data_IF_175363380289
#
_entry.id   IF_175363380289
#
_cell.length_a   1.000
_cell.length_b   1.000
_cell.length_c   1.000
_cell.angle_alpha   90.00
_cell.angle_beta   90.00
_cell.angle_gamma   90.00
#
_symmetry.space_group_name_H-M   'P 1'
#
loop_
_entity.id
_entity.type
_entity.pdbx_description
1 polymer ?
#
# COMPACT_ATOMS: atom_id res chain seq x y z
N UNK A 1 -4.51 8.03 11.10
CA UNK A 1 -5.60 7.70 10.52
C UNK A 1 -6.42 6.88 10.62
N UNK A 2 -7.93 7.18 10.88
CA UNK A 2 -8.89 6.40 10.62
C UNK A 2 -8.99 5.53 9.62
N UNK A 3 -10.04 4.50 8.56
CA UNK A 3 -10.65 4.67 7.71
C UNK A 3 -11.15 5.57 7.19
N UNK A 4 -11.84 6.11 7.94
CA UNK A 4 -12.89 7.59 7.57
C UNK A 4 -11.90 8.62 6.89
N UNK A 5 -10.90 8.70 7.48
CA UNK A 5 -10.14 9.66 7.16
C UNK A 5 -8.88 9.00 5.87
N UNK A 6 -8.65 8.09 5.78
CA UNK A 6 -8.06 6.91 4.22
C UNK A 6 -8.98 7.88 3.48
N UNK A 7 -10.35 7.30 3.56
CA UNK A 7 -11.27 7.29 2.50
C UNK A 7 -11.82 9.07 2.12
N UNK A 8 -11.35 10.00 2.90
CA UNK A 8 -11.27 11.03 2.84
C UNK A 8 -10.30 11.69 1.84
N UNK A 9 -8.84 11.02 1.93
CA UNK A 9 -7.74 11.37 1.29
C UNK A 9 -7.30 10.77 -0.25
N UNK A 10 -7.89 9.75 -0.36
CA UNK A 10 -7.70 8.44 -1.32
C UNK A 10 -8.99 8.08 -1.97
N UNK A 11 -9.44 8.00 -3.46
CA UNK A 11 -10.34 7.56 -3.91
C UNK A 11 -11.13 6.20 -3.90
N UNK A 12 -10.52 5.32 -3.49
CA UNK A 12 -10.45 3.47 -3.14
C UNK A 12 -11.35 3.41 -2.18
N UNK A 13 -12.06 2.41 -2.25
CA UNK A 13 -13.01 1.74 -1.59
C UNK A 13 -13.45 0.72 -1.48
N UNK A 14 -14.08 0.42 -0.17
CA UNK A 14 -14.74 -1.40 -0.36
C UNK A 14 -15.09 -1.94 -1.40
N UNK A 15 -14.53 -3.29 -1.98
CA UNK A 15 -13.70 -4.00 -1.54
C UNK A 15 -12.51 -3.89 -2.26
N UNK A 16 -11.91 -2.67 -2.56
CA UNK A 16 -10.64 -2.77 -3.28
C UNK A 16 -9.51 -1.75 -2.38
N UNK A 17 -10.33 -0.64 -1.18
CA UNK A 17 -9.45 -0.32 -0.15
C UNK A 17 -8.69 -1.30 0.41
N UNK A 18 -7.34 -1.43 0.73
CA UNK A 18 -6.29 -2.40 1.21
C UNK A 18 -5.37 -1.74 2.19
N UNK A 19 -5.86 -0.94 3.41
CA UNK A 19 -5.46 -0.61 4.37
C UNK A 19 -6.10 -0.17 4.98
N UNK A 20 -5.78 -0.55 6.17
CA UNK A 20 -7.05 -0.47 7.89
C UNK A 20 -6.84 1.04 8.53
N UNK A 21 -5.28 1.30 8.34
CA UNK A 21 -5.18 2.53 9.03
C UNK A 21 -4.18 2.96 8.87
N UNK A 22 -3.81 4.20 8.90
CA UNK A 22 -2.59 4.99 9.06
C UNK A 22 -1.77 5.09 10.50
N UNK A 23 -0.41 5.21 10.90
CA UNK A 23 -0.13 5.49 11.65
C UNK A 23 0.74 6.17 12.30
N UNK A 24 1.79 6.28 11.26
CA UNK A 24 2.82 7.45 11.09
C UNK A 24 2.35 8.32 9.36
N UNK A 25 2.43 9.93 9.29
CA UNK A 25 2.41 10.62 8.22
C UNK A 25 3.23 11.49 8.40
N UNK A 26 3.98 11.75 7.10
CA UNK A 26 4.55 13.06 7.02
C UNK A 26 4.31 13.41 5.37
N UNK A 27 3.42 14.25 5.79
CA UNK A 27 2.83 14.62 4.01
C UNK A 27 3.49 15.01 3.28
N UNK A 28 3.36 13.84 1.85
CA UNK A 28 4.58 14.40 0.52
C UNK A 28 5.78 13.26 0.64
N UNK A 29 5.67 13.17 2.16
CA UNK A 29 7.33 12.28 2.27
C UNK A 29 7.51 10.97 2.50
N UNK A 30 6.75 10.68 3.59
CA UNK A 30 6.67 9.08 3.74
C UNK A 30 5.13 8.71 5.12
N UNK A 31 5.04 7.73 4.15
CA UNK A 31 3.39 6.91 5.42
C UNK A 31 3.79 5.29 5.78
N UNK A 32 3.32 5.22 6.63
CA UNK A 32 3.30 3.95 7.39
C UNK A 32 2.09 3.56 7.59
N UNK A 33 1.26 2.39 7.24
CA UNK A 33 0.17 2.18 7.05
C UNK A 33 -0.15 0.69 7.75
N UNK A 34 -0.64 0.11 7.93
CA UNK A 34 -1.56 -1.21 8.40
C UNK A 34 -2.48 -1.84 7.75
N UNK A 35 -2.33 -2.92 7.17
CA UNK A 35 -3.51 -4.23 6.87
C UNK A 35 -3.66 -5.49 7.76
N UNK A 36 -4.41 -6.16 8.03
CA UNK A 36 -4.40 -6.82 8.71
C UNK A 36 -5.22 -8.13 7.61
N UNK A 37 -4.29 -9.15 6.98
CA UNK A 37 -5.27 -10.08 6.23
C UNK A 37 -6.19 -11.12 6.92
N UNK A 38 -7.27 -11.25 6.87
CA UNK A 38 -7.81 -11.98 7.32
C UNK A 38 -8.00 -13.02 6.40
N UNK A 39 -8.19 -14.05 7.62
CA UNK A 39 -8.49 -15.75 7.16
C UNK A 39 -9.24 -16.13 6.00
N UNK A 40 -10.40 -15.31 6.11
CA UNK A 40 -11.52 -15.08 5.40
C UNK A 40 -11.69 -14.71 3.61
N UNK A 41 -10.33 -13.48 3.98
CA UNK A 41 -10.38 -13.15 2.52
C UNK A 41 -10.35 -14.12 1.49
N UNK A 42 -11.29 -13.51 0.20
CA UNK A 42 -10.90 -14.51 -0.99
C UNK A 42 -10.20 -14.99 -1.91
N UNK A 43 -9.30 -14.27 -1.71
CA UNK A 43 -8.38 -14.41 -2.36
C UNK A 43 -7.50 -16.23 -2.00
N UNK A 44 -7.56 -16.63 -0.98
CA UNK A 44 -7.16 -17.75 -0.34
C UNK A 44 -7.59 -19.10 -0.93
N UNK A 45 -9.04 -18.62 -0.50
CA UNK A 45 -9.59 -19.34 -1.58
C UNK A 45 -9.10 -20.59 -2.66
N UNK A 46 -8.59 -19.55 -3.68
CA UNK A 46 -7.97 -20.21 -4.80
C UNK A 46 -6.51 -20.28 -5.06
N UNK A 47 -6.06 -19.41 -4.05
CA UNK A 47 -4.20 -18.91 -3.94
C UNK A 47 -3.57 -19.30 -2.86
N UNK A 48 -3.36 -20.74 -2.15
CA UNK A 48 -3.82 -22.12 -3.11
C UNK A 48 -4.68 -22.91 -2.13
N UNK A 49 -6.00 -23.49 -2.83
CA UNK A 49 -6.78 -24.41 -1.63
C UNK A 49 -6.40 -25.13 -0.60
N UNK A 50 -5.08 -25.95 -0.74
CA UNK A 50 -4.41 -26.49 0.41
C UNK A 50 -3.00 -25.74 1.00
N UNK A 51 -2.83 -24.64 0.80
CA UNK A 51 -1.61 -23.94 0.82
C UNK A 51 -1.84 -22.17 0.82
N UNK A 52 -2.80 -21.63 1.96
CA UNK A 52 -3.44 -20.22 1.55
C UNK A 52 -2.02 -19.21 1.85
N UNK A 53 -1.61 -18.42 0.58
CA UNK A 53 -0.54 -17.60 0.35
C UNK A 53 -1.49 -16.20 -0.09
N UNK A 54 -1.49 -15.29 0.45
CA UNK A 54 -1.88 -14.08 -0.14
C UNK A 54 -0.75 -13.62 -1.54
N UNK A 55 -1.92 -13.60 -2.63
CA UNK A 55 -0.84 -13.05 -3.83
C UNK A 55 -0.04 -11.78 -4.18
N UNK A 56 1.14 -12.03 -4.24
CA UNK A 56 2.29 -10.90 -4.47
C UNK A 56 1.76 -9.78 -4.80
N UNK A 57 0.63 -9.46 -5.97
CA UNK A 57 -0.32 -8.64 -6.16
C UNK A 57 -0.38 -7.20 -5.73
N UNK A 58 -1.46 -8.31 -3.98
CA UNK A 58 -1.90 -7.55 -2.81
C UNK A 58 -0.80 -6.44 -1.90
N UNK A 59 0.41 -7.22 -2.37
CA UNK A 59 1.66 -6.35 -1.66
C UNK A 59 1.72 -4.82 -2.31
N UNK A 60 1.59 -5.24 -3.44
CA UNK A 60 1.98 -4.34 -4.34
C UNK A 60 0.84 -3.04 -4.48
N UNK A 61 -0.55 -3.53 -4.42
CA UNK A 61 -1.30 -2.72 -4.31
C UNK A 61 -1.42 -2.15 -2.57
N UNK A 62 -1.14 -2.66 -1.71
CA UNK A 62 -1.26 -1.97 -0.58
C UNK A 62 -0.27 -0.86 -0.63
N UNK A 63 0.98 -1.19 -1.13
CA UNK A 63 2.24 -0.11 -0.92
C UNK A 63 1.88 0.99 -1.63
N UNK A 64 0.70 0.58 -2.96
CA UNK A 64 0.48 1.87 -4.31
C UNK A 64 -0.15 2.63 -3.14
N UNK A 65 -1.87 2.40 -2.35
CA UNK A 65 -2.51 2.70 -1.45
C UNK A 65 -2.24 3.94 -0.48
N UNK A 66 -1.14 2.91 0.56
CA UNK A 66 0.19 3.72 0.95
C UNK A 66 0.65 5.29 0.54
N UNK A 67 1.34 4.77 -0.38
CA UNK A 67 2.27 6.13 -1.24
C UNK A 67 0.92 6.85 -1.63
N UNK A 68 -0.79 6.52 -2.03
CA UNK A 68 -1.31 7.53 -2.43
C UNK A 68 -1.93 8.06 -1.23
N UNK A 69 -2.11 7.85 0.24
CA UNK A 69 -2.47 8.54 1.15
C UNK A 69 -1.28 9.80 1.46
N UNK A 70 0.23 9.29 1.30
CA UNK A 70 1.53 10.24 0.92
C UNK A 70 1.18 10.74 0.69
N UNK A 71 1.05 11.04 -0.96
CA UNK A 71 0.82 12.04 -1.80
C UNK A 71 -0.37 12.58 -1.67
N UNK A 72 -1.66 11.96 -1.54
CA UNK A 72 -2.74 12.54 -1.30
C UNK A 72 -2.75 14.01 -0.15
N UNK A 73 -2.35 13.38 0.71
CA UNK A 73 -2.28 14.33 2.42
C UNK A 73 -1.57 15.37 2.33
N UNK A 74 -0.37 15.53 0.77
CA UNK A 74 -0.10 16.98 0.83
C UNK A 74 -0.46 18.18 -0.07
N UNK A 75 -1.95 17.35 -0.67
CA UNK A 75 -2.54 18.43 -1.50
C UNK A 75 -3.99 19.00 -0.92
N UNK A 76 -3.69 20.03 -0.70
CA UNK A 76 -4.97 20.88 -0.37
C UNK A 76 -5.60 20.80 -1.43
N UNK A 77 -6.34 20.57 -2.14
CA UNK A 77 -7.30 21.10 -2.94
C UNK A 77 -8.90 20.20 -2.40
N UNK A 78 -10.26 21.22 -2.69
CA UNK A 78 -11.32 20.21 -2.64
C UNK A 78 -11.30 19.30 -3.33
N UNK A 79 -11.52 18.17 -2.96
CA UNK A 79 -11.87 16.74 -4.00
C UNK A 79 -10.59 15.72 -3.84
N UNK A 80 -10.76 14.51 -4.06
CA UNK A 80 -9.72 14.17 -4.24
C UNK A 80 -9.21 13.70 -5.67
N UNK A 81 -7.32 13.77 -5.12
CA UNK A 81 -6.80 13.66 -6.35
C UNK A 81 -6.45 11.98 -7.09
N UNK A 82 -6.81 11.61 -8.11
CA UNK A 82 -6.63 10.02 -8.67
C UNK A 82 -5.02 10.13 -9.20
N UNK A 83 -4.71 9.50 -8.38
CA UNK A 83 -2.78 9.32 -8.60
C UNK A 83 -3.12 7.71 -9.17
N UNK A 84 -2.66 7.33 -10.26
CA UNK A 84 -2.27 6.48 -11.31
C UNK A 84 -1.15 5.42 -10.87
N UNK A 85 -0.78 4.20 -10.80
CA UNK A 85 0.41 3.48 -10.83
C UNK A 85 0.53 3.81 -12.33
N UNK A 86 2.18 4.20 -12.43
CA UNK A 86 2.80 3.77 -13.77
C UNK A 86 3.71 2.86 -14.19
N UNK A 87 4.67 2.66 -12.87
CA UNK A 87 5.60 1.63 -13.09
C UNK A 87 5.98 0.91 -11.48
N UNK A 88 6.23 -0.39 -11.83
CA UNK A 88 6.85 -1.18 -10.58
C UNK A 88 7.91 -1.38 -11.09
N UNK A 89 9.43 -1.60 -9.99
CA UNK A 89 10.51 -1.69 -10.47
C UNK A 89 11.08 -2.22 -9.01
N UNK A 90 11.81 -3.35 -9.88
CA UNK A 90 13.10 -4.12 -8.39
C UNK A 90 12.14 -4.50 -7.10
N UNK A 91 10.34 -5.17 -7.36
CA UNK A 91 10.14 -5.47 -6.73
C UNK A 91 10.65 -7.26 -6.55
N UNK A 92 10.46 -7.43 -4.75
CA UNK A 92 10.85 -8.52 -4.55
C UNK A 92 9.86 -9.40 -3.46
N UNK A 93 9.62 -10.37 -3.30
CA UNK A 93 8.94 -11.02 -2.74
C UNK A 93 9.77 -11.59 -1.55
N UNK A 94 10.07 -11.93 -0.71
CA UNK A 94 11.52 -12.49 -0.24
C UNK A 94 10.90 -13.28 0.94
N UNK A 95 9.60 -13.07 1.43
CA UNK A 95 8.76 -14.41 2.21
C UNK A 95 7.05 -14.02 1.82
N UNK A 96 6.56 -15.39 2.10
CA UNK A 96 5.17 -15.75 2.02
C UNK A 96 3.99 -14.85 2.86
N UNK A 97 3.35 -13.98 2.58
CA UNK A 97 2.32 -13.69 3.26
C UNK A 97 1.15 -14.61 3.71
N UNK A 98 0.73 -15.09 5.42
CA UNK A 98 -0.12 -16.35 5.06
C UNK A 98 -1.78 -15.48 6.31
N UNK A 99 -3.02 -16.65 6.29
CA UNK A 99 -3.82 -15.74 6.65
C UNK A 99 -3.33 -15.39 8.36
N UNK A 100 -4.12 -14.21 8.26
CA UNK A 100 -3.88 -13.73 10.27
C UNK A 100 -2.74 -12.82 10.64
N UNK A 101 -2.41 -12.69 9.87
CA UNK A 101 -0.78 -11.68 9.47
C UNK A 101 -1.13 -10.63 9.36
N UNK A 102 -0.44 -9.25 9.87
CA UNK A 102 -0.81 -7.86 9.69
C UNK A 102 0.25 -7.57 9.14
N UNK A 103 -0.05 -6.31 7.92
CA UNK A 103 1.54 -5.79 7.41
C UNK A 103 1.94 -4.43 7.98
N UNK A 104 2.28 -4.20 7.45
CA UNK A 104 2.84 -3.16 7.83
C UNK A 104 3.98 -1.90 6.91
N UNK A 105 3.52 -1.39 5.81
CA UNK A 105 3.00 -1.22 4.70
C UNK A 105 4.06 0.49 5.31
N UNK A 106 5.28 0.62 4.55
CA UNK A 106 5.98 1.92 4.91
C UNK A 106 6.26 2.50 3.19
N UNK A 107 5.77 3.54 2.75
CA UNK A 107 6.30 4.97 2.02
C UNK A 107 7.09 5.74 2.20
N UNK A 108 8.07 6.01 1.12
CA UNK A 108 9.21 7.09 1.15
C UNK A 108 9.06 7.77 -0.03
N UNK A 109 9.03 9.03 -0.55
CA UNK A 109 8.87 9.13 -1.44
C UNK A 109 10.94 9.58 -1.66
N UNK A 110 11.10 9.34 -2.85
CA UNK A 110 12.81 9.26 -3.41
C UNK A 110 12.68 10.87 -4.54
N UNK A 111 12.12 10.96 -5.38
CA UNK A 111 11.94 11.99 -5.90
C UNK A 111 10.71 12.53 -6.51
N UNK A 112 10.53 13.75 -6.82
CA UNK A 112 9.66 14.18 -8.24
C UNK A 112 10.24 14.24 -9.38
N UNK A 113 9.80 13.66 -10.69
CA UNK A 113 9.94 13.97 -11.97
C UNK A 113 9.13 15.00 -12.96
N UNK A 114 8.44 15.97 -12.85
CA UNK A 114 7.04 16.54 -13.31
C UNK A 114 5.82 15.58 -12.60
N UNK A 115 5.07 15.03 -13.72
CA UNK A 115 3.65 14.90 -12.82
C UNK A 115 4.14 13.51 -12.47
N UNK A 116 5.24 12.79 -12.20
CA UNK A 116 5.54 11.50 -11.66
C UNK A 116 6.09 11.27 -10.22
N UNK A 117 5.96 10.83 -9.15
CA UNK A 117 6.87 11.13 -8.16
C UNK A 117 6.97 9.34 -8.27
N UNK A 118 8.38 9.26 -7.41
CA UNK A 118 9.49 8.00 -7.76
C UNK A 118 9.33 7.77 -5.93
N UNK A 119 8.47 6.66 -5.95
CA UNK A 119 8.98 5.90 -4.68
C UNK A 119 9.30 4.57 -3.90
N UNK A 120 9.92 4.25 -2.75
CA UNK A 120 10.50 3.44 -2.40
C UNK A 120 9.61 2.93 -0.85
N UNK A 121 8.86 1.53 -0.90
CA UNK A 121 8.47 0.93 -0.67
C UNK A 121 8.57 -0.19 0.50
N UNK A 122 8.49 -0.64 2.09
CA UNK A 122 8.85 -1.91 1.70
C UNK A 122 7.47 -2.41 3.12
N UNK A 123 7.12 -3.46 3.05
CA UNK A 123 6.39 -4.57 3.65
C UNK A 123 6.93 -5.42 4.32
N UNK A 124 6.76 -5.37 5.87
CA UNK A 124 6.97 -6.18 6.87
C UNK A 124 6.14 -6.45 7.79
N UNK A 125 6.33 -8.30 8.16
CA UNK A 125 5.24 -8.66 9.19
C UNK A 125 6.33 -8.80 10.74
N UNK A 126 5.83 -8.90 11.85
CA UNK A 126 6.26 -9.17 12.79
C UNK A 126 7.85 -9.04 12.90
N UNK A 127 8.01 -7.61 12.11
CA UNK A 127 9.36 -6.79 11.96
C UNK A 127 10.15 -7.60 10.86
N UNK A 128 10.14 -8.42 10.12
CA UNK A 128 10.64 -8.65 9.06
C UNK A 128 10.42 -8.61 8.16
N UNK A 129 11.44 -8.15 6.72
CA UNK A 129 10.77 -7.93 5.45
C UNK A 129 9.89 -8.70 4.73
N UNK A 130 8.95 -8.94 4.11
CA UNK A 130 8.33 -9.79 3.33
C UNK A 130 8.55 -8.90 1.79
N UNK A 131 8.24 -8.23 1.35
CA UNK A 131 8.60 -7.95 0.13
C UNK A 131 8.99 -6.44 0.34
N UNK A 132 10.17 -5.62 -0.76
CA UNK A 132 10.05 -4.72 -0.74
C UNK A 132 10.19 -3.91 -2.97
N UNK A 133 10.37 -2.71 -3.18
CA UNK A 133 10.42 -2.62 -4.17
C UNK A 133 10.16 -0.78 -4.38
N UNK A 134 10.26 -0.33 -5.84
CA UNK A 134 9.72 0.91 -6.21
C UNK A 134 8.59 0.75 -6.78
N UNK A 135 7.91 2.16 -6.54
CA UNK A 135 6.88 2.46 -7.46
C UNK A 135 7.01 3.42 -7.98
N UNK A 136 6.38 4.13 -9.41
CA UNK A 136 6.17 5.48 -10.23
C UNK A 136 4.75 6.10 -9.93
N UNK A 137 4.79 7.08 -9.19
CA UNK A 137 2.96 7.25 -9.39
C UNK A 137 2.61 8.52 -10.58
N UNK A 138 2.14 8.62 -11.26
CA UNK A 138 1.19 9.61 -11.58
C UNK A 138 0.61 10.47 -10.92
N UNK A 139 0.37 11.78 -11.25
CA UNK A 139 -0.90 12.81 -10.32
C UNK A 139 -1.93 13.11 -11.69
#
# INVERSE_FOLDING_TARGET
MDRSEIEATIPHRDPFLWIDRVEELEPGLRCVACKFVGPDHHAFAGHFPAKPILPGVFLIEAMAQTAGVMLGSAIRHEGQSVALLAAVNRFKFLKPVTPGQELRIETRKLTDAGAMAYIEGTVTVDGEIVARGELVVSA
#
